data_IF_247342737571
#
_entry.id   IF_247342737571
#
_cell.length_a   1.000
_cell.length_b   1.000
_cell.length_c   1.000
_cell.angle_alpha   90.00
_cell.angle_beta   90.00
_cell.angle_gamma   90.00
#
_symmetry.space_group_name_H-M   'P 1'
#
loop_
_entity.id
_entity.type
_entity.pdbx_description
1 polymer ?
#
# COMPACT_ATOMS: atom_id res chain seq x y z
N UNK A 1 8.01 -17.33 4.05
CA UNK A 1 6.94 -16.05 3.46
C UNK A 1 6.58 -14.81 4.02
N UNK A 2 6.70 -14.89 5.13
CA UNK A 2 6.92 -13.54 5.80
C UNK A 2 8.06 -12.45 5.42
N UNK A 3 9.17 -13.02 5.00
CA UNK A 3 10.24 -12.45 4.89
C UNK A 3 10.42 -11.29 4.21
N UNK A 4 10.07 -11.49 2.69
CA UNK A 4 9.68 -10.98 1.54
C UNK A 4 8.66 -9.28 1.80
N UNK A 5 7.39 -9.72 2.66
CA UNK A 5 7.23 -8.96 3.39
C UNK A 5 8.04 -7.35 4.46
N UNK A 6 9.18 -8.05 5.25
CA UNK A 6 9.34 -7.32 6.28
C UNK A 6 10.28 -6.58 5.59
N UNK A 7 10.86 -7.12 4.59
CA UNK A 7 12.24 -6.81 3.51
C UNK A 7 11.61 -5.33 2.89
N UNK A 8 10.34 -4.92 2.74
CA UNK A 8 10.50 -3.89 2.34
C UNK A 8 10.51 -2.70 3.13
N UNK A 9 10.45 -2.70 4.31
CA UNK A 9 10.71 -1.81 5.38
C UNK A 9 12.03 -1.42 5.98
N UNK A 10 12.20 -0.16 6.44
CA UNK A 10 13.66 0.12 6.95
C UNK A 10 13.03 -0.36 8.66
N UNK A 11 11.54 0.25 9.22
CA UNK A 11 11.73 -0.16 10.36
C UNK A 11 9.93 -0.22 10.18
N UNK A 12 9.57 -1.42 10.96
CA UNK A 12 8.02 -2.19 10.67
C UNK A 12 7.49 -1.64 12.08
N UNK A 13 8.26 -1.29 12.85
CA UNK A 13 7.41 -0.90 14.52
C UNK A 13 6.54 0.12 14.86
N UNK A 14 6.40 0.77 14.03
CA UNK A 14 5.30 1.95 13.92
C UNK A 14 4.09 1.81 13.63
N UNK A 15 4.00 0.66 11.93
CA UNK A 15 3.31 0.23 11.61
C UNK A 15 2.58 -0.79 12.16
N UNK A 16 3.16 -2.14 12.91
CA UNK A 16 2.84 -3.53 14.46
C UNK A 16 2.12 -2.48 14.96
N UNK A 17 2.52 -1.39 15.48
CA UNK A 17 2.04 -0.32 17.10
C UNK A 17 0.72 -0.01 16.49
N UNK A 18 0.35 0.81 15.19
CA UNK A 18 -0.59 1.09 14.17
C UNK A 18 -1.47 0.38 14.30
N UNK A 19 -1.20 -1.07 13.21
CA UNK A 19 -2.10 -1.85 13.23
C UNK A 19 -3.05 -2.81 14.75
N UNK A 20 -1.73 -2.94 15.71
CA UNK A 20 -2.30 -3.38 16.89
C UNK A 20 -3.55 -4.53 17.28
N UNK A 21 -4.31 -4.42 17.98
CA UNK A 21 -5.40 -5.06 17.90
C UNK A 21 -6.86 -4.66 17.08
N UNK A 22 -6.62 -3.40 16.36
CA UNK A 22 -7.85 -3.10 15.11
C UNK A 22 -7.77 -4.29 14.49
N UNK A 23 -9.02 -4.71 14.16
CA UNK A 23 -9.51 -5.64 13.35
C UNK A 23 -9.99 -5.09 12.12
N UNK A 24 -9.64 -3.90 11.90
CA UNK A 24 -9.88 -3.20 10.30
C UNK A 24 -8.52 -3.32 9.89
N UNK A 25 -7.52 -3.11 10.65
CA UNK A 25 -5.97 -2.71 10.55
C UNK A 25 -5.60 -4.18 9.80
N UNK A 26 -5.75 -5.47 11.00
CA UNK A 26 -5.40 -6.56 10.73
C UNK A 26 -6.53 -7.43 9.54
N UNK A 27 -7.55 -7.17 9.27
CA UNK A 27 -7.59 -7.64 7.92
C UNK A 27 -7.35 -6.91 6.51
N UNK A 28 -7.05 -5.72 6.60
CA UNK A 28 -6.34 -4.91 5.52
C UNK A 28 -4.90 -5.87 5.26
N UNK A 29 -3.87 -5.66 6.77
CA UNK A 29 -3.03 -6.27 6.24
C UNK A 29 -2.55 -7.71 5.98
N UNK A 30 -3.77 -8.74 6.04
CA UNK A 30 -4.21 -9.78 5.45
C UNK A 30 -4.68 -9.60 4.06
N UNK A 31 -5.43 -8.84 3.67
CA UNK A 31 -5.40 -8.97 2.37
C UNK A 31 -4.44 -7.99 1.44
N UNK A 32 -3.66 -7.52 1.61
CA UNK A 32 -2.15 -7.05 1.31
C UNK A 32 -1.28 -7.78 1.24
N UNK A 33 -1.05 -8.87 2.24
CA UNK A 33 -0.02 -10.00 2.01
C UNK A 33 -0.48 -11.19 1.09
N UNK A 34 -1.62 -11.11 0.96
CA UNK A 34 -2.61 -12.00 -0.15
C UNK A 34 -2.51 -11.62 -1.61
N UNK A 35 -2.24 -10.19 -1.68
CA UNK A 35 -2.15 -9.58 -3.09
C UNK A 35 -1.01 -9.45 -3.51
N UNK A 36 -0.20 -9.47 -2.86
CA UNK A 36 0.97 -9.29 -3.07
C UNK A 36 1.76 -8.33 -3.48
N UNK A 37 1.35 -7.14 -3.62
CA UNK A 37 1.67 -6.24 -4.87
C UNK A 37 3.61 -5.46 -4.35
N UNK A 38 3.62 -5.66 -3.06
CA UNK A 38 4.79 -5.48 -2.91
C UNK A 38 6.18 -6.04 -3.27
N UNK A 39 5.43 -7.34 -3.93
CA UNK A 39 6.87 -8.26 -4.69
C UNK A 39 7.01 -8.33 -5.84
N UNK A 40 5.90 -6.99 -6.42
CA UNK A 40 6.52 -6.80 -8.00
C UNK A 40 7.36 -5.68 -7.71
N UNK A 41 8.65 -5.59 -8.25
CA UNK A 41 9.14 -4.09 -8.13
C UNK A 41 9.08 -3.38 -8.85
N UNK A 42 8.46 -3.11 -10.31
CA UNK A 42 7.75 -2.54 -10.67
C UNK A 42 6.60 -1.76 -10.10
N UNK A 43 5.74 -2.28 -9.38
CA UNK A 43 4.90 -1.88 -8.35
C UNK A 43 5.60 -0.47 -7.49
N UNK A 44 6.35 -1.87 -6.67
CA UNK A 44 7.36 -0.84 -5.95
C UNK A 44 7.97 0.40 -6.43
N UNK A 45 8.66 0.18 -7.55
CA UNK A 45 9.02 1.42 -8.66
C UNK A 45 8.63 2.49 -8.58
N UNK A 46 7.03 2.42 -8.92
CA UNK A 46 5.94 3.11 -9.57
C UNK A 46 5.81 3.51 -8.04
N UNK A 47 5.35 3.40 -7.41
CA UNK A 47 4.98 3.47 -5.84
C UNK A 47 6.03 4.59 -5.45
N UNK A 48 7.00 4.58 -5.39
CA UNK A 48 8.30 5.83 -4.90
C UNK A 48 8.15 6.49 -5.89
N UNK A 49 8.04 6.78 -7.02
CA UNK A 49 7.85 7.83 -8.19
C UNK A 49 6.39 8.58 -8.06
N UNK A 50 5.79 7.95 -7.51
CA UNK A 50 4.34 8.79 -7.80
C UNK A 50 3.02 8.84 -6.31
N UNK A 51 3.73 8.27 -5.26
CA UNK A 51 3.07 8.41 -4.21
C UNK A 51 2.49 9.92 -3.63
N UNK A 52 3.53 10.74 -3.41
CA UNK A 52 2.97 11.88 -3.81
C UNK A 52 1.88 12.69 -4.27
N UNK A 53 2.43 12.66 -5.67
CA UNK A 53 1.31 12.69 -6.84
C UNK A 53 -0.60 11.97 -6.28
N UNK A 54 -0.37 10.85 -5.85
CA UNK A 54 -1.34 10.52 -5.64
C UNK A 54 -1.66 10.69 -4.29
N UNK A 55 -1.11 11.90 -3.27
CA UNK A 55 -1.65 12.41 -2.28
C UNK A 55 -1.42 11.37 -0.62
N UNK A 56 -0.39 10.69 -1.08
CA UNK A 56 0.36 9.57 -0.42
C UNK A 56 1.38 10.02 0.77
N UNK A 57 1.43 10.03 1.68
CA UNK A 57 2.83 10.84 2.61
C UNK A 57 3.60 9.85 2.92
N UNK A 58 4.35 9.01 1.87
CA UNK A 58 5.40 8.08 2.22
C UNK A 58 6.25 8.53 2.06
N UNK A 59 7.60 7.69 3.52
CA UNK A 59 8.69 8.31 3.39
C UNK A 59 9.69 7.07 2.69
N UNK A 60 10.88 6.90 2.33
CA UNK A 60 11.76 5.95 1.82
C UNK A 60 13.04 6.33 2.46
N UNK A 61 13.89 5.46 2.73
CA UNK A 61 15.40 5.70 3.15
C UNK A 61 16.15 5.32 2.11
N UNK A 62 17.65 5.62 2.12
CA UNK A 62 18.87 5.65 1.22
C UNK A 62 18.88 4.31 0.15
N UNK A 63 18.17 3.40 0.43
CA UNK A 63 17.97 2.03 0.61
C UNK A 63 16.70 1.58 -1.00
N UNK A 64 15.50 2.61 -0.33
CA UNK A 64 14.21 2.49 -0.78
C UNK A 64 13.79 2.00 -0.28
N UNK A 65 13.85 1.50 1.12
CA UNK A 65 12.76 0.92 1.97
C UNK A 65 11.80 1.45 2.84
N UNK A 66 10.27 1.04 2.99
CA UNK A 66 9.25 2.07 3.32
C UNK A 66 10.02 2.38 4.73
N UNK A 67 9.78 3.63 5.08
CA UNK A 67 9.85 4.18 6.83
C UNK A 67 8.59 4.46 7.14
N UNK A 68 8.25 3.25 7.81
CA UNK A 68 6.96 3.92 8.65
C UNK A 68 6.48 5.20 9.79
N UNK A 69 6.13 5.85 9.65
CA UNK A 69 5.89 6.79 10.69
C UNK A 69 4.55 6.92 11.22
N UNK A 70 4.52 7.26 12.70
CA UNK A 70 2.62 7.08 12.97
C UNK A 70 1.89 8.30 12.41
N UNK A 71 2.10 9.11 12.01
CA UNK A 71 1.57 9.81 11.03
C UNK A 71 1.42 9.25 9.55
N UNK A 72 2.39 7.98 8.84
CA UNK A 72 1.94 8.05 7.51
C UNK A 72 1.32 6.37 7.21
N UNK A 73 1.37 5.99 8.47
CA UNK A 73 1.33 4.29 8.90
C UNK A 73 -0.11 3.88 7.73
N UNK A 74 -0.90 4.86 8.09
CA UNK A 74 -2.75 4.76 7.24
C UNK A 74 -2.44 4.65 5.57
N UNK A 75 -1.41 5.81 5.38
CA UNK A 75 -1.04 5.82 3.67
C UNK A 75 -0.35 4.71 3.45
N UNK A 76 0.20 4.04 4.12
CA UNK A 76 1.66 2.78 4.02
C UNK A 76 0.34 1.71 3.71
N UNK A 77 -0.75 1.34 4.51
CA UNK A 77 -1.16 0.64 3.96
C UNK A 77 -2.50 0.92 2.86
N UNK A 78 -2.97 1.53 2.73
CA UNK A 78 -3.50 2.31 1.34
C UNK A 78 -2.63 2.06 0.28
N UNK A 79 -1.53 2.98 0.32
CA UNK A 79 -0.57 2.01 -1.03
C UNK A 79 -0.17 0.69 -1.20
N UNK A 80 0.01 -0.37 -0.02
CA UNK A 80 0.36 -1.74 -0.31
C UNK A 80 -0.82 -2.58 -0.40
N UNK A 81 -2.26 -1.92 -0.21
CA UNK A 81 -3.56 -2.29 -0.57
C UNK A 81 -4.09 -2.29 -2.17
N UNK A 82 -3.78 -1.05 -2.94
CA UNK A 82 -3.75 -0.89 -4.04
C UNK A 82 -5.53 -0.40 -4.32
N UNK A 83 -6.22 -0.04 -3.86
CA UNK A 83 -7.22 0.06 -3.38
C UNK A 83 -7.95 1.63 -4.52
N UNK A 84 -7.51 1.94 -5.20
CA UNK A 84 -7.55 2.87 -5.79
C UNK A 84 -8.80 2.68 -7.39
N UNK A 85 -9.30 3.03 -7.76
CA UNK A 85 -10.16 2.78 -8.59
C UNK A 85 -9.57 2.42 -10.15
N UNK A 86 -8.40 3.48 -10.27
CA UNK A 86 -7.65 3.31 -11.07
C UNK A 86 -6.30 3.23 -10.48
N UNK A 87 -5.51 1.62 -10.47
CA UNK A 87 -4.24 1.75 -9.56
C UNK A 87 -3.29 2.66 -10.99
N UNK A 88 -2.52 3.24 -10.13
CA UNK A 88 -1.80 4.13 -10.90
C UNK A 88 -0.44 3.74 -10.58
N UNK A 89 -0.75 2.18 -9.71
CA UNK A 89 1.02 1.48 -9.26
C UNK A 89 0.79 0.24 -10.51
N UNK A 90 -0.16 -0.69 -10.07
CA UNK A 90 -0.47 -1.93 -11.36
C UNK A 90 -1.50 -0.83 -12.10
N UNK A 91 -0.76 -1.57 -13.74
CA UNK A 91 -1.75 -1.27 -15.03
C UNK A 91 -3.33 -1.72 -14.89
N UNK A 92 -3.59 -2.26 -14.29
CA UNK A 92 -5.23 -2.40 -13.58
C UNK A 92 -5.82 -1.27 -13.93
N UNK A 93 -6.71 -1.19 -15.23
CA UNK A 93 -7.91 0.05 -15.25
C UNK A 93 -8.97 -0.80 -15.01
N UNK A 94 -9.36 -0.89 -13.41
CA UNK A 94 -10.52 -1.76 -13.21
C UNK A 94 -11.57 -1.10 -13.79
N UNK A 95 -12.74 -1.38 -15.22
CA UNK A 95 -14.05 -0.98 -15.43
C UNK A 95 -15.00 -1.35 -14.33
N UNK A 96 -15.48 -0.17 -14.11
CA UNK A 96 -16.76 -0.56 -13.21
C UNK A 96 -18.07 -0.45 -14.00
N UNK A 97 -18.81 -1.60 -13.98
CA UNK A 97 -19.84 -1.41 -14.45
C UNK A 97 -20.79 -1.32 -13.60
N UNK A 98 -21.31 -0.57 -13.01
CA UNK A 98 -22.42 0.55 -12.64
C UNK A 98 -22.31 2.00 -13.07
N UNK A 99 -23.01 1.92 -14.10
CA UNK A 99 -23.86 3.65 -14.18
C UNK A 99 -25.10 3.30 -14.49
N UNK A 100 -25.72 3.45 -13.12
CA UNK A 100 -27.27 3.16 -13.37
C UNK A 100 -27.92 3.89 -14.51
N UNK A 101 -28.76 3.69 -15.82
CA UNK A 101 -29.36 4.59 -16.82
C UNK A 101 -30.32 4.81 -16.16
N UNK A 102 -30.38 6.13 -15.46
CA UNK A 102 -31.52 6.81 -15.35
C UNK A 102 -32.12 7.55 -16.58
N UNK A 103 -33.05 7.04 -17.57
CA UNK A 103 -34.22 7.31 -18.75
C UNK A 103 -34.68 6.48 -18.78
#
# INVERSE_FOLDING_TARGET
MENEFIQIFANLTPLTTFVGSNKIHLRRMCSIRQKGHYKDQTFISRLRQHHAAHGLSLQFDQNGLIVCTPDNCRDVITALLDHRLASAFSENVYDVPDATKVA
#
